data_IF_617250287818
#
_entry.id   IF_617250287818
#
_cell.length_a   1.000
_cell.length_b   1.000
_cell.length_c   1.000
_cell.angle_alpha   90.00
_cell.angle_beta   90.00
_cell.angle_gamma   90.00
#
_symmetry.space_group_name_H-M   'P 1'
#
loop_
_entity.id
_entity.type
_entity.pdbx_description
1 polymer ?
#
# COMPACT_ATOMS: atom_id res chain seq x y z
N UNK A 1 11.60 2.66 13.89
CA UNK A 1 10.04 2.10 12.76
C UNK A 1 10.83 1.28 11.99
N UNK A 2 10.24 -0.31 12.06
CA UNK A 2 10.69 -1.72 11.81
C UNK A 2 10.08 -1.49 10.13
N UNK A 3 10.83 -1.27 8.96
CA UNK A 3 10.77 -1.69 7.54
C UNK A 3 10.22 -3.13 7.45
N UNK A 4 9.40 -3.22 6.53
CA UNK A 4 9.41 -4.77 5.91
C UNK A 4 8.50 -4.53 4.20
N UNK A 5 9.45 -5.31 3.45
CA UNK A 5 8.87 -5.75 1.73
C UNK A 5 7.77 -6.37 2.05
N UNK A 6 6.98 -6.13 1.47
CA UNK A 6 5.80 -6.62 1.02
C UNK A 6 5.76 -7.08 -0.24
N UNK A 7 5.08 -8.35 -0.31
CA UNK A 7 5.06 -8.48 -1.57
C UNK A 7 3.30 -8.32 -1.91
N UNK A 8 3.01 -7.72 -3.30
CA UNK A 8 1.63 -7.33 -3.52
C UNK A 8 1.26 -7.89 -5.22
N UNK A 9 0.15 -8.00 -5.01
CA UNK A 9 -0.52 -8.81 -5.91
C UNK A 9 -1.79 -8.09 -7.14
N UNK A 10 -2.43 -8.29 -7.81
CA UNK A 10 -3.81 -7.28 -8.90
C UNK A 10 -4.86 -7.51 -7.11
N UNK A 11 -4.48 -8.38 -6.36
CA UNK A 11 -5.50 -8.29 -5.43
C UNK A 11 -5.05 -7.83 -4.00
N UNK A 12 -6.25 -7.05 -3.54
CA UNK A 12 -5.95 -6.11 -2.52
C UNK A 12 -4.82 -7.10 -1.40
N UNK A 13 -3.95 -6.40 -1.04
CA UNK A 13 -2.85 -6.70 0.25
C UNK A 13 -3.01 -6.20 1.24
N UNK A 14 -3.77 -6.38 2.36
CA UNK A 14 -2.89 -5.40 3.80
C UNK A 14 -2.03 -4.99 4.55
N UNK A 15 -1.54 -3.68 4.40
CA UNK A 15 -0.26 -3.39 3.91
C UNK A 15 0.12 -2.68 6.46
N UNK A 16 -0.87 -1.80 6.86
CA UNK A 16 -0.87 -1.56 8.17
C UNK A 16 -2.38 -1.82 8.65
N UNK A 17 -2.35 -1.89 9.80
CA UNK A 17 -4.09 -1.88 10.93
C UNK A 17 -4.07 -0.21 11.21
N UNK A 18 -5.29 0.35 11.48
CA UNK A 18 -5.82 1.28 11.84
C UNK A 18 -5.25 2.16 13.21
N UNK A 19 -4.96 1.35 13.83
CA UNK A 19 -3.93 1.75 15.50
C UNK A 19 -2.38 2.01 14.48
N UNK A 20 -2.19 2.32 13.39
CA UNK A 20 -0.62 2.44 13.45
C UNK A 20 -0.82 3.75 12.80
N UNK A 21 0.17 4.06 13.29
CA UNK A 21 -0.08 6.23 13.65
C UNK A 21 0.96 6.53 12.50
N UNK A 22 2.19 5.81 12.36
CA UNK A 22 3.05 6.30 11.01
C UNK A 22 3.52 5.25 10.21
N UNK A 23 3.02 5.84 9.27
CA UNK A 23 3.34 4.84 8.15
C UNK A 23 3.76 5.40 6.91
N UNK A 24 4.78 4.70 6.27
CA UNK A 24 5.16 5.75 4.85
C UNK A 24 4.91 4.10 3.60
N UNK A 25 4.47 4.56 2.82
CA UNK A 25 4.40 3.55 2.07
C UNK A 25 5.19 3.93 0.64
N UNK A 26 6.33 3.52 0.30
CA UNK A 26 6.76 3.25 -0.98
C UNK A 26 7.27 2.69 -2.46
N UNK A 27 6.66 2.86 -3.29
CA UNK A 27 6.98 2.32 -4.71
C UNK A 27 8.12 1.96 -4.86
N UNK A 28 9.05 0.72 -5.08
CA UNK A 28 10.22 0.86 -6.12
C UNK A 28 10.13 -0.75 -7.13
N UNK A 29 8.92 -0.20 -7.77
CA UNK A 29 8.58 -1.10 -9.00
C UNK A 29 8.47 -0.60 -10.02
N UNK A 30 8.63 -1.09 -11.04
CA UNK A 30 8.38 -0.78 -12.23
C UNK A 30 6.80 -0.23 -12.81
N UNK A 31 6.11 -1.25 -11.53
CA UNK A 31 4.49 -1.13 -12.19
C UNK A 31 3.70 0.10 -11.39
N UNK A 32 2.65 0.68 -11.65
CA UNK A 32 2.19 1.72 -10.81
C UNK A 32 1.76 0.40 -9.48
N UNK A 33 1.06 1.07 -8.34
CA UNK A 33 0.43 0.67 -6.95
C UNK A 33 -0.34 1.44 -6.78
N UNK A 34 -1.23 0.46 -6.43
CA UNK A 34 -2.39 1.41 -5.58
C UNK A 34 -2.47 1.21 -4.63
N UNK A 35 -3.04 1.92 -3.40
CA UNK A 35 -2.94 2.50 -2.18
C UNK A 35 -4.61 3.13 -1.76
N UNK A 36 -5.12 2.12 -1.07
CA UNK A 36 -6.08 2.90 -0.31
C UNK A 36 -6.72 2.61 1.21
N UNK A 37 -7.38 3.12 1.86
CA UNK A 37 -7.92 3.15 3.54
C UNK A 37 -9.20 2.81 3.29
N UNK A 38 -9.64 1.68 4.55
CA UNK A 38 -11.05 1.03 4.56
C UNK A 38 -10.85 1.56 6.65
N UNK A 39 -12.33 2.50 6.80
CA UNK A 39 -12.66 2.12 8.51
C UNK A 39 -12.78 0.79 8.82
N UNK A 40 -13.14 0.24 8.42
CA UNK A 40 -13.25 -1.57 9.09
C UNK A 40 -12.20 -2.24 8.34
N UNK A 41 -11.91 -3.91 8.97
CA UNK A 41 -10.72 -4.53 8.66
C UNK A 41 -11.49 -5.76 7.10
N UNK A 42 -11.47 -4.97 6.07
CA UNK A 42 -11.96 -5.15 4.63
C UNK A 42 -11.20 -4.39 3.80
N UNK A 43 -11.14 -5.02 2.87
CA UNK A 43 -10.71 -4.66 1.12
C UNK A 43 -11.67 -3.61 0.67
N UNK A 44 -11.04 -2.11 0.17
CA UNK A 44 -11.54 -1.39 -0.92
C UNK A 44 -12.34 -2.24 -1.97
N UNK A 45 -13.87 -1.35 -2.26
CA UNK A 45 -14.56 -1.53 -3.14
C UNK A 45 -14.28 -0.28 -4.21
N UNK A 46 -13.57 0.40 -3.76
CA UNK A 46 -13.28 1.52 -4.80
C UNK A 46 -12.14 1.69 -5.43
N UNK A 47 -11.64 2.49 -6.32
CA UNK A 47 -10.07 3.17 -6.65
C UNK A 47 -9.53 3.49 -5.34
N UNK A 48 -8.11 3.60 -5.46
CA UNK A 48 -7.39 4.56 -4.25
C UNK A 48 -6.38 5.45 -4.67
N UNK A 49 -5.29 6.07 -4.26
CA UNK A 49 -4.30 6.66 -5.01
C UNK A 49 -3.41 5.98 -5.80
N UNK A 50 -2.78 6.13 -6.75
CA UNK A 50 -1.70 5.48 -7.84
C UNK A 50 -0.38 5.97 -7.36
N UNK A 51 0.21 5.17 -6.84
CA UNK A 51 1.99 5.23 -6.67
C UNK A 51 2.87 4.75 -7.84
N UNK A 52 3.65 5.88 -8.38
CA UNK A 52 4.80 5.31 -9.72
C UNK A 52 6.04 4.91 -8.55
N UNK A 53 7.18 4.06 -9.78
CA UNK A 53 7.92 4.21 -9.25
C UNK A 53 8.98 5.44 -8.27
N UNK A 54 9.60 4.87 -6.84
CA UNK A 54 10.10 6.06 -6.24
C UNK A 54 8.78 7.23 -5.69
N UNK A 55 7.80 6.87 -6.23
CA UNK A 55 6.75 7.86 -4.85
C UNK A 55 6.74 7.37 -3.61
N UNK A 56 6.62 8.16 -2.79
CA UNK A 56 6.34 7.78 -1.54
C UNK A 56 4.34 8.87 -1.14
N UNK A 57 4.36 7.87 0.03
CA UNK A 57 2.92 8.76 0.60
C UNK A 57 2.64 8.21 1.85
N UNK A 58 2.35 9.42 2.75
CA UNK A 58 2.45 9.06 4.44
C UNK A 58 1.03 8.95 4.56
N UNK A 59 0.78 8.48 5.81
CA UNK A 59 -0.49 8.29 6.37
C UNK A 59 -1.44 9.65 6.33
N UNK A 60 -0.78 11.13 6.59
CA UNK A 60 -1.14 12.40 6.59
C UNK A 60 -1.85 12.35 5.32
N UNK A 61 -1.95 11.76 4.02
CA UNK A 61 -2.05 11.67 2.83
C UNK A 61 -2.95 11.27 2.49
N UNK A 62 -2.97 10.13 2.68
CA UNK A 62 -4.12 8.45 2.80
C UNK A 62 -5.17 8.69 3.41
N UNK A 63 -4.92 9.25 4.88
CA UNK A 63 -6.29 8.97 5.61
C UNK A 63 -6.17 8.49 6.90
N UNK A 64 -6.66 8.11 7.93
CA UNK A 64 -6.91 6.76 8.69
C UNK A 64 -7.97 5.96 7.95
N UNK A 65 -7.08 4.50 9.03
CA UNK A 65 -8.05 3.39 9.14
C UNK A 65 -6.80 1.73 8.56
N UNK A 66 -7.60 1.09 8.24
CA UNK A 66 -6.44 -0.01 7.80
C UNK A 66 -6.27 0.29 6.03
N UNK A 67 -5.07 -0.07 6.58
CA UNK A 67 -4.24 0.46 4.71
C UNK A 67 -4.13 -0.91 3.83
N UNK A 68 -4.14 -0.85 2.52
CA UNK A 68 -4.05 -2.03 1.62
C UNK A 68 -3.11 -1.51 0.41
N UNK A 69 -2.78 -2.06 0.03
CA UNK A 69 -2.24 -2.04 -1.63
C UNK A 69 -2.22 -3.42 -2.82
N UNK A 70 -2.48 -3.00 -4.19
CA UNK A 70 -2.31 -3.75 -5.07
C UNK A 70 -1.58 -3.30 -6.27
N UNK A 71 -1.31 -4.18 -6.86
CA UNK A 71 -1.07 -4.05 -8.49
C UNK A 71 -1.94 -3.60 -9.17
N UNK A 72 -1.59 -1.62 -9.59
CA UNK A 72 -2.93 -1.64 -10.65
C UNK A 72 -3.41 -2.22 -12.06
N UNK A 73 -1.71 -2.47 -12.63
CA UNK A 73 -1.66 -2.45 -14.10
C UNK A 73 -1.23 -4.19 -14.61
N UNK A 74 -2.33 -4.85 -15.33
CA UNK A 74 -2.99 -5.91 -15.57
C UNK A 74 -1.70 -6.67 -16.05
N UNK A 75 -0.48 -6.66 -15.60
CA UNK A 75 0.40 -7.76 -15.77
C UNK A 75 0.64 -8.11 -14.69
N UNK A 76 0.27 -9.23 -14.75
CA UNK A 76 0.85 -10.29 -13.15
C UNK A 76 2.00 -10.77 -13.35
N UNK A 77 2.88 -10.03 -13.16
CA UNK A 77 4.67 -10.42 -12.90
C UNK A 77 4.33 -10.83 -11.42
N UNK A 78 4.46 -12.16 -10.76
CA UNK A 78 5.10 -12.74 -9.59
C UNK A 78 6.16 -12.05 -8.81
N UNK A 79 6.80 -11.29 -7.97
CA UNK A 79 7.77 -10.47 -6.83
C UNK A 79 7.47 -9.04 -7.37
N UNK A 80 6.44 -8.27 -7.45
CA UNK A 80 7.02 -7.04 -7.10
C UNK A 80 6.61 -5.90 -5.70
N UNK A 81 7.46 -5.69 -5.34
CA UNK A 81 7.91 -5.33 -4.10
C UNK A 81 7.38 -4.24 -3.22
N UNK A 82 6.13 -4.51 -2.62
CA UNK A 82 6.18 -2.55 -2.46
C UNK A 82 6.88 -2.48 -1.05
N UNK A 83 8.10 -1.57 -0.54
CA UNK A 83 8.78 -1.23 0.17
C UNK A 83 7.67 -0.10 1.47
N UNK A 84 7.49 -1.31 2.62
CA UNK A 84 6.85 -0.24 3.38
C UNK A 84 7.21 -0.46 4.89
N UNK A 85 7.43 1.07 5.27
CA UNK A 85 7.81 1.36 6.69
C UNK A 85 6.81 1.63 7.43
N UNK A 86 6.66 0.94 8.31
CA UNK A 86 5.76 1.23 9.51
C UNK A 86 5.90 1.06 10.82
N UNK A 87 5.95 2.31 11.81
CA UNK A 87 5.73 2.31 13.12
C UNK A 87 4.73 2.35 13.59
N UNK A 88 4.78 1.00 14.67
CA UNK A 88 3.59 0.85 15.38
C UNK A 88 4.39 2.12 16.50
#
# INVERSE_FOLDING_TARGET
MPTANVEITQSWTKLANSSDVTVLVTSRSIYTIEVATTAADSAPSVSGHLLHDGDGITRDLIGAGFLWARVHDGRHVAGSPVIMAVSK
#
